data_IF_600924206075
#
_entry.id   IF_600924206075
#
_cell.length_a   1.000
_cell.length_b   1.000
_cell.length_c   1.000
_cell.angle_alpha   90.00
_cell.angle_beta   90.00
_cell.angle_gamma   90.00
#
_symmetry.space_group_name_H-M   'P 1'
#
loop_
_entity.id
_entity.type
_entity.pdbx_description
1 polymer ?
#
# COMPACT_ATOMS: atom_id res chain seq x y z
N UNK A 1 -17.61 12.02 8.29
CA UNK A 1 -17.16 11.71 10.12
C UNK A 1 -16.87 13.28 10.17
N UNK A 2 -15.93 13.51 9.78
CA UNK A 2 -15.22 15.09 10.34
C UNK A 2 -16.25 16.38 9.98
N UNK A 3 -17.05 15.99 8.76
CA UNK A 3 -17.61 17.34 8.81
C UNK A 3 -17.50 18.38 7.48
N UNK A 4 -16.19 17.68 6.65
CA UNK A 4 -16.03 18.21 5.49
C UNK A 4 -16.46 17.90 4.51
N UNK A 5 -16.97 18.85 3.19
CA UNK A 5 -17.34 18.60 1.95
C UNK A 5 -16.16 17.93 0.97
N UNK A 6 -16.59 16.85 -0.22
CA UNK A 6 -15.45 16.39 -0.44
C UNK A 6 -16.15 16.40 -1.62
N UNK A 7 -14.96 16.92 -2.67
CA UNK A 7 -15.50 16.84 -3.94
C UNK A 7 -13.91 15.82 -4.68
N UNK A 8 -14.59 15.25 -6.04
CA UNK A 8 -13.61 13.65 -6.21
C UNK A 8 -13.70 13.71 -7.36
N UNK A 9 -12.31 13.09 -8.25
CA UNK A 9 -12.55 13.26 -9.72
C UNK A 9 -11.47 11.91 -9.91
N UNK A 10 -12.68 11.20 -10.64
CA UNK A 10 -12.56 9.84 -11.02
C UNK A 10 -12.42 9.58 -12.46
N UNK A 11 -12.36 8.96 -13.33
CA UNK A 11 -12.37 8.50 -14.57
C UNK A 11 -13.77 7.36 -14.84
N UNK A 12 -13.86 6.70 -13.79
CA UNK A 12 -15.28 5.79 -13.73
C UNK A 12 -16.49 6.67 -12.93
N UNK A 13 -17.13 6.61 -14.09
CA UNK A 13 -18.48 7.62 -13.98
C UNK A 13 -19.11 6.44 -13.28
N UNK A 14 -19.02 5.34 -12.52
CA UNK A 14 -19.81 4.66 -11.87
C UNK A 14 -18.32 4.50 -10.15
N UNK A 15 -18.10 5.29 -9.77
CA UNK A 15 -16.43 4.94 -8.91
C UNK A 15 -17.54 5.11 -7.41
N UNK A 16 -17.05 4.58 -6.50
CA UNK A 16 -17.32 4.43 -5.45
C UNK A 16 -17.37 5.97 -4.61
N UNK A 17 -16.44 6.40 -4.79
CA UNK A 17 -16.62 7.88 -4.24
C UNK A 17 -17.83 8.73 -4.48
N UNK A 18 -18.63 8.50 -5.73
CA UNK A 18 -19.29 9.04 -6.12
C UNK A 18 -20.69 9.44 -5.39
N UNK A 19 -20.71 8.32 -4.67
CA UNK A 19 -22.30 8.20 -3.61
C UNK A 19 -21.83 8.66 -2.19
N UNK A 20 -20.74 9.21 -2.05
CA UNK A 20 -19.67 10.13 -0.94
C UNK A 20 -19.61 11.19 -0.90
N UNK A 21 -19.28 11.89 -2.30
CA UNK A 21 -18.75 12.92 -2.16
C UNK A 21 -20.06 14.18 -2.66
N UNK A 22 -19.78 15.52 -2.15
CA UNK A 22 -20.34 16.47 -2.47
C UNK A 22 -20.56 17.19 -3.78
N UNK A 23 -19.09 17.02 -4.70
CA UNK A 23 -18.93 17.05 -5.69
C UNK A 23 -18.59 15.51 -6.38
N UNK A 24 -18.71 15.42 -7.97
CA UNK A 24 -18.07 14.08 -8.58
C UNK A 24 -18.18 14.88 -9.80
N UNK A 25 -16.59 15.07 -10.25
CA UNK A 25 -16.05 15.28 -11.41
C UNK A 25 -15.69 13.54 -12.33
N UNK A 26 -16.26 13.45 -13.28
CA UNK A 26 -16.22 12.58 -14.34
C UNK A 26 -14.61 12.88 -15.24
N UNK A 27 -13.47 12.56 -15.15
CA UNK A 27 -12.23 13.18 -15.87
C UNK A 27 -11.37 12.03 -15.71
N UNK A 28 -10.08 11.90 -17.10
CA UNK A 28 -9.31 11.44 -16.90
C UNK A 28 -8.07 11.91 -15.71
N UNK A 29 -7.52 11.36 -14.87
CA UNK A 29 -6.26 11.71 -14.33
C UNK A 29 -5.81 13.04 -14.83
N UNK A 30 -5.35 12.78 -15.72
CA UNK A 30 -4.35 14.16 -16.62
C UNK A 30 -5.66 14.64 -17.14
N UNK A 31 -6.72 15.37 -16.91
CA UNK A 31 -7.55 16.10 -17.77
C UNK A 31 -7.38 17.27 -16.95
N UNK A 32 -6.75 18.55 -17.44
CA UNK A 32 -5.89 19.69 -16.90
C UNK A 32 -7.43 20.60 -16.67
N UNK A 33 -8.26 20.68 -17.58
CA UNK A 33 -9.72 21.54 -17.15
C UNK A 33 -10.17 20.94 -16.12
N UNK A 34 -10.51 20.03 -15.79
CA UNK A 34 -11.35 19.44 -14.54
C UNK A 34 -9.96 18.89 -13.57
N UNK A 35 -8.73 19.25 -13.55
CA UNK A 35 -7.68 18.81 -12.60
C UNK A 35 -8.12 20.72 -12.09
N UNK A 36 -7.81 21.80 -12.56
CA UNK A 36 -8.57 23.20 -12.31
C UNK A 36 -9.62 23.68 -11.79
N UNK A 37 -10.75 22.82 -12.27
CA UNK A 37 -12.11 22.59 -11.75
C UNK A 37 -11.90 22.39 -10.31
N UNK A 38 -11.06 21.15 -9.79
CA UNK A 38 -10.96 20.52 -8.64
C UNK A 38 -10.30 21.33 -7.40
N UNK A 39 -9.69 21.66 -8.08
CA UNK A 39 -8.77 22.73 -7.25
C UNK A 39 -9.63 24.02 -6.95
N UNK A 40 -9.74 24.81 -7.74
CA UNK A 40 -11.14 25.83 -7.39
C UNK A 40 -11.96 25.79 -6.73
N UNK A 41 -12.73 24.48 -6.33
CA UNK A 41 -13.39 24.19 -5.13
C UNK A 41 -13.39 23.08 -4.09
N UNK A 42 -11.72 23.19 -3.90
CA UNK A 42 -11.56 22.78 -3.14
C UNK A 42 -10.21 23.41 -1.85
N UNK A 43 -9.98 23.90 -0.87
CA UNK A 43 -9.23 24.51 -0.12
C UNK A 43 -7.78 23.11 0.20
N UNK A 44 -7.75 21.98 0.45
CA UNK A 44 -6.97 20.80 0.15
C UNK A 44 -7.09 20.01 -1.39
N UNK A 45 -6.14 19.67 -1.88
CA UNK A 45 -6.42 18.32 -2.60
C UNK A 45 -5.01 17.18 -2.03
N UNK A 46 -6.07 15.88 -1.78
CA UNK A 46 -5.21 14.69 -1.55
C UNK A 46 -5.24 14.15 -2.71
N UNK A 47 -4.86 12.65 -2.95
CA UNK A 47 -4.59 11.32 -4.14
C UNK A 47 -4.81 10.31 -3.38
N UNK A 48 -5.25 9.44 -3.38
CA UNK A 48 -5.30 8.15 -3.48
C UNK A 48 -4.82 6.92 -3.97
N UNK A 49 -4.54 7.56 -5.09
CA UNK A 49 -4.18 6.46 -6.03
C UNK A 49 -2.62 7.29 -6.71
N UNK A 50 -1.53 6.33 -6.56
CA UNK A 50 -0.55 6.55 -6.82
C UNK A 50 -0.36 6.74 -8.64
N UNK A 51 -0.41 6.08 -9.34
CA UNK A 51 -0.34 6.39 -10.66
C UNK A 51 -0.57 7.33 -11.35
N UNK A 52 -0.75 8.55 -10.69
CA UNK A 52 -0.77 9.82 -11.34
C UNK A 52 0.18 10.68 -11.76
N UNK A 53 -0.02 11.46 -12.88
CA UNK A 53 1.65 12.29 -13.41
C UNK A 53 2.15 13.09 -11.97
N UNK A 54 3.28 12.76 -11.30
CA UNK A 54 3.74 13.71 -10.73
C UNK A 54 4.31 15.32 -11.51
N UNK A 55 4.73 15.53 -12.52
CA UNK A 55 4.60 16.86 -13.48
C UNK A 55 3.27 17.53 -13.27
N UNK A 56 2.20 16.63 -13.50
CA UNK A 56 0.91 17.53 -12.96
C UNK A 56 0.75 17.85 -12.22
N UNK A 57 1.41 17.10 -10.59
CA UNK A 57 0.73 17.63 -9.36
C UNK A 57 1.36 18.46 -8.90
N UNK A 58 2.75 18.54 -9.75
CA UNK A 58 4.11 19.73 -9.50
C UNK A 58 3.29 21.18 -10.25
N UNK A 59 2.48 20.83 -11.76
CA UNK A 59 2.06 21.70 -12.02
C UNK A 59 1.15 22.70 -11.04
N UNK A 60 0.18 21.53 -10.57
CA UNK A 60 -0.86 22.00 -9.78
C UNK A 60 -0.22 22.43 -8.22
N UNK A 61 0.57 21.68 -7.57
CA UNK A 61 0.90 22.76 -6.45
C UNK A 61 1.14 23.85 -6.38
N UNK A 62 1.75 24.88 -7.71
CA UNK A 62 2.21 26.20 -7.90
C UNK A 62 0.59 27.13 -7.98
N UNK A 63 -0.18 26.55 -7.84
CA UNK A 63 -2.20 27.05 -7.58
C UNK A 63 -2.89 26.76 -6.52
N UNK A 64 -2.57 25.29 -6.15
CA UNK A 64 -3.54 24.74 -4.68
C UNK A 64 -3.03 23.93 -4.21
N UNK A 65 -3.59 24.13 -3.05
CA UNK A 65 -2.73 23.11 -1.57
C UNK A 65 -3.04 21.81 -2.07
N UNK A 66 -1.78 21.34 -2.36
CA UNK A 66 -1.57 19.72 -2.27
C UNK A 66 -0.70 19.39 -1.25
N UNK A 67 -0.76 19.13 0.16
CA UNK A 67 0.56 19.02 1.32
C UNK A 67 0.87 17.33 0.72
N UNK A 68 0.29 16.64 0.63
CA UNK A 68 0.90 15.18 0.27
C UNK A 68 2.30 15.19 -1.09
N UNK A 69 2.10 16.09 -1.43
CA UNK A 69 3.36 16.36 -2.41
C UNK A 69 3.41 15.55 -3.50
N UNK A 70 3.76 16.21 -4.71
CA UNK A 70 4.32 15.54 -6.09
C UNK A 70 5.71 14.91 -5.94
N UNK A 71 6.68 14.82 -5.31
CA UNK A 71 7.97 14.47 -4.79
C UNK A 71 8.17 13.42 -4.13
N UNK A 72 6.55 13.04 -3.45
CA UNK A 72 6.57 11.10 -2.91
C UNK A 72 6.60 10.50 -4.19
N UNK A 73 5.45 11.17 -5.06
CA UNK A 73 5.05 10.20 -5.94
C UNK A 73 6.34 10.12 -7.45
N UNK A 74 7.07 11.20 -7.27
CA UNK A 74 8.13 11.24 -8.31
C UNK A 74 9.08 10.16 -8.02
N UNK A 75 9.28 9.81 -6.60
CA UNK A 75 10.44 8.96 -5.93
C UNK A 75 9.94 7.86 -5.88
N UNK A 76 8.41 7.57 -5.83
CA UNK A 76 8.21 6.39 -5.52
C UNK A 76 7.56 5.49 -6.10
N UNK A 77 7.20 6.06 -7.24
CA UNK A 77 6.71 5.07 -8.57
C UNK A 77 7.29 4.82 -9.27
N UNK A 78 8.78 4.59 -9.39
CA UNK A 78 9.49 3.87 -10.21
C UNK A 78 10.12 3.18 -9.07
N UNK A 79 9.68 2.21 -9.21
CA UNK A 79 10.98 0.84 -8.73
C UNK A 79 12.36 1.20 -8.61
N UNK A 80 13.09 1.41 -9.17
CA UNK A 80 14.39 2.27 -9.90
C UNK A 80 14.51 3.22 -8.84
N UNK A 81 14.24 4.33 -9.30
CA UNK A 81 14.25 5.54 -8.27
C UNK A 81 13.91 5.33 -6.67
N UNK A 82 12.56 4.78 -6.48
CA UNK A 82 12.40 4.39 -4.39
C UNK A 82 13.85 3.57 -4.01
N UNK A 83 14.46 2.41 -5.38
CA UNK A 83 15.21 1.57 -4.14
C UNK A 83 16.67 2.42 -4.17
N UNK A 84 16.84 3.33 -4.98
CA UNK A 84 17.88 4.32 -4.89
C UNK A 84 17.33 5.21 -3.61
N UNK A 85 16.30 5.76 -3.43
CA UNK A 85 16.21 6.51 -2.95
C UNK A 85 16.05 5.65 -1.04
N UNK A 86 15.58 4.84 -1.09
CA UNK A 86 15.85 4.22 0.07
C UNK A 86 17.34 3.94 0.45
N UNK A 87 18.10 3.34 -0.71
CA UNK A 87 19.36 3.12 -0.01
C UNK A 87 20.72 4.32 0.08
N UNK A 88 20.37 5.31 -0.65
CA UNK A 88 20.79 7.11 -0.35
C UNK A 88 19.87 7.66 0.99
N UNK A 89 19.00 7.23 1.56
CA UNK A 89 18.64 7.24 3.15
C UNK A 89 19.29 5.74 4.18
N UNK A 90 19.93 5.24 3.73
CA UNK A 90 20.67 4.10 4.71
C UNK A 90 20.03 2.93 5.07
N UNK A 91 19.01 2.95 4.41
CA UNK A 91 17.44 1.84 4.79
C UNK A 91 18.13 0.49 4.48
N UNK A 92 17.95 -0.79 5.14
CA UNK A 92 18.34 -2.16 4.82
C UNK A 92 17.43 -2.52 3.74
N UNK A 93 17.95 -2.48 2.58
CA UNK A 93 17.06 -3.18 1.15
C UNK A 93 17.89 -4.51 0.75
N UNK A 94 16.83 -5.28 0.24
CA UNK A 94 17.69 -6.38 -0.54
C UNK A 94 18.50 -5.88 -1.45
N UNK A 95 19.68 -6.49 -1.98
CA UNK A 95 20.44 -6.27 -3.12
C UNK A 95 19.32 -6.76 -4.66
N UNK A 96 20.05 -5.39 -5.50
CA UNK A 96 19.57 -4.97 -6.91
C UNK A 96 19.98 -4.86 -7.57
N UNK A 97 19.93 -4.74 -9.32
CA UNK A 97 20.33 -4.40 -10.19
C UNK A 97 19.23 -3.79 -11.07
N UNK A 98 19.78 -3.06 -11.49
CA UNK A 98 19.04 -2.17 -12.76
C UNK A 98 18.75 -2.78 -14.39
N UNK A 99 18.01 -2.75 -14.70
CA UNK A 99 18.11 -4.04 -15.82
C UNK A 99 17.17 -2.81 -17.32
N UNK A 100 18.46 -2.61 -18.01
CA UNK A 100 17.79 -2.04 -19.16
C UNK A 100 17.75 -2.76 -20.42
N UNK A 101 18.66 -3.59 -20.67
CA UNK A 101 18.84 -4.93 -21.82
C UNK A 101 19.17 -6.22 -21.38
N UNK A 102 18.93 -7.12 -21.97
CA UNK A 102 19.60 -8.69 -21.67
C UNK A 102 20.80 -8.80 -21.49
N UNK A 103 22.36 -7.75 -21.25
CA UNK A 103 23.41 -7.96 -20.82
C UNK A 103 23.34 -7.77 -19.34
N UNK A 104 22.33 -6.94 -18.65
CA UNK A 104 21.97 -6.81 -17.59
C UNK A 104 21.77 -7.30 -16.64
N UNK A 105 20.97 -8.68 -17.31
CA UNK A 105 20.40 -9.61 -16.73
C UNK A 105 21.56 -10.94 -16.55
N UNK A 106 22.47 -10.75 -17.29
CA UNK A 106 23.57 -11.60 -16.93
C UNK A 106 24.37 -11.05 -15.66
N UNK A 107 24.78 -9.28 -15.71
CA UNK A 107 25.46 -9.15 -14.62
C UNK A 107 24.29 -9.24 -13.44
N UNK A 108 22.79 -9.31 -13.39
CA UNK A 108 21.90 -9.81 -12.38
C UNK A 108 22.42 -11.29 -11.84
N UNK A 109 22.41 -12.32 -12.76
CA UNK A 109 22.74 -13.85 -12.45
C UNK A 109 24.15 -13.50 -12.00
N UNK A 110 25.14 -12.72 -11.83
CA UNK A 110 26.64 -12.68 -11.19
C UNK A 110 26.46 -12.22 -9.44
N UNK A 111 25.59 -11.01 -9.75
CA UNK A 111 25.63 -10.11 -8.77
C UNK A 111 24.73 -10.94 -7.37
N UNK A 112 23.59 -10.85 -7.90
CA UNK A 112 22.71 -11.89 -7.27
C UNK A 112 22.39 -13.11 -6.61
N UNK A 113 22.87 -13.86 -8.00
CA UNK A 113 22.88 -15.67 -7.92
C UNK A 113 21.01 -15.87 -7.85
N UNK A 114 21.08 -17.29 -8.24
CA UNK A 114 19.65 -17.53 -7.82
C UNK A 114 18.98 -18.13 -6.72
N UNK A 115 17.96 -17.88 -6.20
CA UNK A 115 16.60 -16.87 -6.71
C UNK A 115 16.66 -15.61 -6.64
N UNK A 116 15.82 -14.79 -7.89
CA UNK A 116 16.15 -13.21 -8.15
C UNK A 116 14.56 -13.49 -8.64
N UNK A 117 14.28 -12.00 -8.46
CA UNK A 117 12.62 -11.28 -9.24
C UNK A 117 13.45 -10.50 -10.14
N UNK A 118 12.62 -10.64 -11.31
CA UNK A 118 12.61 -9.47 -12.04
C UNK A 118 11.12 -8.39 -12.05
N UNK A 119 11.43 -7.40 -11.77
CA UNK A 119 10.17 -6.43 -11.79
C UNK A 119 10.17 -5.24 -12.72
N UNK A 120 9.29 -5.25 -13.48
CA UNK A 120 8.90 -3.52 -14.42
C UNK A 120 9.18 -2.48 -13.73
N UNK A 121 9.85 -1.93 -14.18
CA UNK A 121 10.16 0.09 -13.12
C UNK A 121 8.43 0.43 -13.00
N UNK A 122 8.03 0.71 -13.70
CA UNK A 122 6.47 0.88 -13.73
C UNK A 122 5.18 -0.06 -13.59
N UNK A 123 3.85 0.47 -12.68
CA UNK A 123 3.08 0.04 -13.26
C UNK A 123 2.78 -1.59 -13.32
N UNK A 124 3.56 -1.99 -12.34
CA UNK A 124 3.51 -3.24 -11.56
C UNK A 124 2.54 -3.14 -10.59
N UNK A 125 1.20 -4.23 -10.26
CA UNK A 125 0.52 -4.07 -8.85
C UNK A 125 -0.04 -5.76 -8.75
N UNK A 126 -0.30 -6.21 -7.90
CA UNK A 126 -0.53 -7.60 -7.70
C UNK A 126 -0.41 -8.39 -8.26
N UNK A 127 1.19 -8.07 -8.38
CA UNK A 127 2.26 -9.86 -8.99
C UNK A 127 2.58 -9.47 -10.40
N UNK A 128 1.50 -8.76 -10.87
CA UNK A 128 1.64 -8.29 -12.58
C UNK A 128 3.07 -7.62 -13.00
N UNK A 129 3.70 -8.15 -13.86
CA UNK A 129 5.23 -7.31 -14.12
C UNK A 129 6.19 -8.11 -13.71
N UNK A 130 6.29 -9.36 -12.62
CA UNK A 130 7.30 -9.80 -12.49
C UNK A 130 7.26 -11.21 -13.10
N UNK A 131 8.93 -11.78 -12.77
CA UNK A 131 9.23 -12.77 -12.91
C UNK A 131 10.01 -13.99 -12.30
N UNK A 132 9.81 -14.93 -11.48
CA UNK A 132 10.95 -15.26 -10.43
C UNK A 132 11.51 -16.18 -11.44
N UNK A 133 13.15 -15.45 -11.11
CA UNK A 133 13.95 -16.11 -11.83
C UNK A 133 14.88 -17.46 -10.88
N UNK A 134 14.26 -18.87 -10.89
CA UNK A 134 14.98 -19.52 -10.02
C UNK A 134 16.34 -20.50 -10.74
N UNK A 135 16.25 -20.34 -11.92
CA UNK A 135 17.62 -21.21 -12.15
C UNK A 135 17.30 -20.30 -14.30
N UNK A 136 18.46 -21.55 -14.69
CA UNK A 136 18.67 -21.00 -16.21
C UNK A 136 17.55 -21.10 -16.99
N UNK A 137 16.47 -21.50 -16.52
CA UNK A 137 15.30 -22.60 -17.53
C UNK A 137 14.55 -21.01 -17.39
N UNK A 138 14.31 -20.10 -16.88
CA UNK A 138 13.66 -19.22 -16.54
C UNK A 138 13.93 -17.95 -17.01
N UNK A 139 15.39 -17.93 -17.09
CA UNK A 139 16.07 -17.02 -18.00
C UNK A 139 15.60 -16.30 -19.26
N UNK A 140 14.94 -16.88 -19.97
CA UNK A 140 14.08 -16.95 -21.47
C UNK A 140 12.68 -15.71 -21.22
N UNK A 141 11.98 -15.93 -20.17
CA UNK A 141 11.24 -15.56 -19.48
C UNK A 141 11.25 -14.10 -19.50
N UNK A 142 12.52 -14.06 -18.49
CA UNK A 142 12.81 -12.80 -17.89
C UNK A 142 13.15 -11.41 -19.15
N UNK A 143 14.16 -12.89 -20.05
CA UNK A 143 14.57 -11.55 -21.63
C UNK A 143 13.44 -10.97 -22.26
N UNK A 144 12.45 -12.25 -22.31
CA UNK A 144 11.00 -11.00 -22.67
C UNK A 144 10.79 -10.25 -22.07
N UNK A 145 10.65 -10.61 -20.66
CA UNK A 145 10.38 -8.93 -19.66
C UNK A 145 11.50 -7.62 -19.95
N UNK A 146 12.37 -8.07 -19.86
CA UNK A 146 13.60 -7.05 -20.26
C UNK A 146 13.46 -6.49 -21.33
N UNK A 147 13.14 -7.36 -22.58
CA UNK A 147 12.98 -6.67 -24.25
C UNK A 147 12.20 -5.63 -24.36
N UNK A 148 10.93 -5.48 -23.17
CA UNK A 148 9.55 -4.60 -23.51
C UNK A 148 9.95 -3.61 -23.04
N UNK A 149 10.59 -3.97 -21.56
CA UNK A 149 10.06 -2.67 -20.68
C UNK A 149 11.70 -2.55 -19.73
N UNK A 150 11.44 -1.45 -19.03
CA UNK A 150 13.03 -1.41 -17.87
C UNK A 150 12.80 -1.90 -16.96
N UNK A 151 13.51 -2.76 -16.25
CA UNK A 151 13.21 -3.51 -15.16
C UNK A 151 14.35 -3.39 -13.90
N UNK A 152 13.69 -3.90 -12.55
CA UNK A 152 14.78 -4.08 -11.66
C UNK A 152 15.20 -5.45 -11.52
N UNK A 153 15.82 -6.18 -11.11
CA UNK A 153 16.15 -7.36 -10.35
C UNK A 153 16.63 -7.30 -9.09
N UNK A 154 15.76 -8.12 -8.61
CA UNK A 154 15.82 -7.99 -6.99
C UNK A 154 16.39 -9.11 -6.25
N UNK A 155 17.24 -9.23 -5.01
CA UNK A 155 17.23 -10.59 -4.36
C UNK A 155 15.97 -11.57 -4.16
N UNK A 156 16.00 -12.52 -4.64
CA UNK A 156 14.70 -13.17 -3.79
C UNK A 156 15.49 -14.04 -2.40
N UNK A 157 14.34 -13.28 -1.14
CA UNK A 157 14.77 -14.06 0.42
C UNK A 157 13.59 -15.07 0.69
N UNK A 158 13.98 -16.07 1.53
CA UNK A 158 13.53 -17.03 1.93
C UNK A 158 13.01 -16.33 3.34
N UNK A 159 11.71 -15.83 3.37
CA UNK A 159 11.03 -15.34 4.11
C UNK A 159 10.40 -16.27 4.98
N UNK A 160 10.23 -15.74 6.45
CA UNK A 160 9.93 -16.01 7.36
C UNK A 160 8.24 -15.41 7.29
N UNK A 161 8.56 -13.96 7.46
CA UNK A 161 6.91 -13.34 7.30
C UNK A 161 7.35 -11.92 6.68
N UNK A 162 6.46 -11.12 6.04
CA UNK A 162 6.17 -9.61 5.96
C UNK A 162 5.02 -9.32 6.89
N UNK A 163 6.47 -7.92 7.23
CA UNK A 163 5.26 -6.94 7.70
C UNK A 163 4.91 -5.07 7.44
N UNK A 164 4.33 -4.64 8.00
CA UNK A 164 4.05 -3.30 7.42
C UNK A 164 4.03 -2.60 8.64
N UNK A 165 4.23 -1.06 8.25
CA UNK A 165 4.25 0.24 9.34
C UNK A 165 3.52 1.30 8.52
N UNK A 166 2.32 1.80 8.99
CA UNK A 166 1.43 3.18 8.38
C UNK A 166 1.66 3.81 9.50
N UNK A 167 2.44 5.08 9.05
CA UNK A 167 2.59 6.41 9.88
C UNK A 167 1.98 7.16 9.24
N UNK A 168 1.65 8.20 10.16
CA UNK A 168 0.99 9.44 9.11
C UNK A 168 1.98 10.78 9.86
N UNK A 169 2.27 11.67 8.63
CA UNK A 169 3.35 13.27 9.04
C UNK A 169 1.94 14.11 8.84
N UNK A 170 2.03 14.75 9.57
CA UNK A 170 1.42 16.15 10.12
C UNK A 170 2.85 17.39 9.71
N UNK A 171 1.67 18.52 9.77
CA UNK A 171 2.68 19.43 9.96
C UNK A 171 3.56 19.71 10.91
N UNK A 172 4.80 20.47 10.45
CA UNK A 172 5.57 20.77 11.99
C UNK A 172 6.02 19.42 12.15
N UNK A 173 6.41 18.28 11.20
CA UNK A 173 6.85 17.18 11.80
C UNK A 173 6.26 16.44 12.98
N UNK A 174 5.25 16.45 13.09
CA UNK A 174 4.79 15.91 14.01
C UNK A 174 4.07 14.52 13.40
N UNK A 175 4.72 13.24 14.01
CA UNK A 175 4.50 11.66 13.49
C UNK A 175 3.75 11.10 14.54
N UNK A 176 2.94 10.40 13.68
CA UNK A 176 1.64 8.99 14.44
C UNK A 176 2.41 7.66 13.56
N UNK A 177 2.46 7.07 14.45
CA UNK A 177 2.72 5.66 14.35
C UNK A 177 1.63 4.31 14.28
N UNK A 178 0.91 3.81 13.76
CA UNK A 178 0.51 3.06 14.17
C UNK A 178 1.19 1.44 14.27
N UNK A 179 0.45 0.46 15.18
CA UNK A 179 1.11 -0.20 15.61
C UNK A 179 2.10 -1.46 14.30
N UNK A 180 2.71 -2.17 14.26
CA UNK A 180 3.40 -3.13 13.04
C UNK A 180 2.52 -3.79 12.58
N UNK A 181 2.03 -4.05 11.71
CA UNK A 181 1.02 -5.15 11.34
C UNK A 181 1.74 -6.54 10.49
N UNK A 182 0.92 -7.47 10.74
CA UNK A 182 1.58 -8.70 9.94
C UNK A 182 0.75 -9.29 8.67
N UNK A 183 1.41 -9.50 7.77
CA UNK A 183 0.57 -9.34 6.71
C UNK A 183 0.89 -10.92 5.89
N UNK A 184 -0.13 -11.53 4.68
CA UNK A 184 -0.16 -12.21 4.63
C UNK A 184 -0.71 -12.53 3.13
N UNK A 185 0.09 -12.54 2.14
CA UNK A 185 -0.16 -12.07 0.65
C UNK A 185 -0.40 -13.88 -0.05
N UNK A 186 -1.59 -13.97 -0.73
CA UNK A 186 -1.86 -15.17 -1.37
C UNK A 186 -2.09 -14.57 -2.91
N UNK A 187 -1.12 -15.38 -3.93
CA UNK A 187 -1.35 -15.43 -5.43
C UNK A 187 -0.81 -13.54 -5.41
N UNK A 188 0.04 -13.73 -4.88
CA UNK A 188 0.32 -11.75 -4.25
C UNK A 188 -0.80 -10.51 -4.49
N UNK A 189 -1.71 -10.90 -3.56
CA UNK A 189 -2.89 -10.24 -3.48
C UNK A 189 -3.00 -10.31 -1.90
N UNK A 190 -2.83 -9.09 -0.76
CA UNK A 190 -2.88 -8.90 0.13
C UNK A 190 -4.53 -9.98 0.67
N UNK A 191 -4.00 -10.63 1.53
CA UNK A 191 -5.18 -11.73 1.96
C UNK A 191 -5.53 -11.34 3.23
N UNK A 192 -4.64 -11.08 4.43
CA UNK A 192 -5.04 -11.07 5.75
C UNK A 192 -4.05 -10.17 6.45
N UNK A 193 -4.56 -9.31 7.51
CA UNK A 193 -3.44 -8.64 8.26
C UNK A 193 -4.00 -9.00 9.63
N UNK A 194 -2.69 -8.96 10.30
CA UNK A 194 -2.35 -9.53 11.89
C UNK A 194 -2.58 -8.37 12.89
N UNK A 195 -2.91 -7.49 13.80
CA UNK A 195 -2.31 -7.02 14.60
C UNK A 195 -2.77 -7.07 16.48
N UNK A 196 -1.77 -6.39 16.87
CA UNK A 196 -0.04 -6.93 16.51
C UNK A 196 0.19 -7.68 15.83
N UNK A 197 1.53 -7.51 15.18
CA UNK A 197 2.01 -8.40 14.70
C UNK A 197 3.24 -9.16 15.45
N UNK A 198 2.87 -10.58 14.90
CA UNK A 198 3.53 -11.43 15.52
C UNK A 198 5.15 -11.55 16.09
N UNK A 199 5.67 -10.81 16.11
CA UNK A 199 7.28 -10.43 15.80
C UNK A 199 8.00 -8.96 16.73
N UNK A 200 9.07 -9.06 16.88
CA UNK A 200 9.36 -8.18 18.06
C UNK A 200 10.51 -7.06 17.03
N UNK A 201 9.79 -6.46 16.12
CA UNK A 201 10.44 -5.77 14.96
C UNK A 201 9.93 -4.12 15.12
N UNK A 202 8.92 -3.95 15.49
CA UNK A 202 8.33 -2.83 15.78
C UNK A 202 9.70 -1.06 15.63
N UNK A 203 10.04 -1.74 17.29
CA UNK A 203 11.28 -0.51 17.13
C UNK A 203 12.43 -0.63 15.89
N UNK A 204 12.66 -1.89 15.15
CA UNK A 204 13.56 -1.88 13.90
C UNK A 204 12.47 -0.75 12.69
N UNK A 205 11.74 -1.57 12.36
CA UNK A 205 10.61 -0.97 11.64
C UNK A 205 10.72 0.81 11.61
N UNK A 206 10.12 1.74 13.18
CA UNK A 206 10.44 2.50 12.98
C UNK A 206 11.35 3.60 12.54
N UNK A 207 12.55 2.72 13.16
CA UNK A 207 13.91 3.48 12.69
C UNK A 207 14.15 3.50 11.37
N UNK A 208 13.84 2.33 10.40
CA UNK A 208 13.70 2.54 9.11
C UNK A 208 12.82 3.82 8.17
N UNK A 209 11.97 3.91 8.91
CA UNK A 209 10.78 5.18 8.60
C UNK A 209 11.67 6.35 9.07
N UNK A 210 12.20 6.26 10.22
CA UNK A 210 12.43 7.58 10.49
C UNK A 210 13.48 7.89 9.58
N UNK A 211 14.74 7.18 8.81
CA UNK A 211 15.04 7.39 7.67
C UNK A 211 15.05 7.98 6.39
N UNK A 212 13.92 6.97 6.34
CA UNK A 212 12.39 7.72 5.17
C UNK A 212 12.45 8.94 4.94
N UNK A 213 11.71 9.52 6.36
CA UNK A 213 10.86 10.32 6.61
C UNK A 213 11.99 11.62 6.06
N UNK A 214 12.98 11.42 6.59
CA UNK A 214 14.37 12.37 6.23
C UNK A 214 14.67 12.27 4.97
N UNK A 215 14.18 12.13 3.88
CA UNK A 215 14.78 11.66 2.61
C UNK A 215 13.25 12.26 1.68
N UNK A 216 11.99 12.04 2.42
CA UNK A 216 10.64 12.01 0.97
C UNK A 216 10.24 12.67 2.15
N UNK A 217 10.34 14.15 1.24
CA UNK A 217 9.12 15.42 1.93
C UNK A 217 7.39 14.83 1.37
N UNK A 218 6.38 14.46 2.56
CA UNK A 218 5.35 13.78 2.69
C UNK A 218 4.34 14.54 3.89
N UNK A 219 3.27 14.77 3.42
CA UNK A 219 2.32 15.08 4.58
C UNK A 219 0.75 14.25 4.36
N UNK A 220 0.87 13.43 5.33
CA UNK A 220 -0.45 12.37 5.48
C UNK A 220 0.11 11.15 5.50
N UNK A 221 -0.85 9.90 5.10
CA UNK A 221 -0.55 8.87 5.66
C UNK A 221 0.49 8.21 4.65
N UNK A 222 1.12 7.28 4.61
CA UNK A 222 1.67 6.47 4.08
C UNK A 222 2.28 5.15 4.35
N UNK A 223 2.64 4.31 4.45
CA UNK A 223 2.80 2.43 4.59
C UNK A 223 4.07 2.11 4.19
N UNK A 224 5.25 1.78 4.91
CA UNK A 224 6.54 1.07 4.78
C UNK A 224 6.15 -0.50 4.59
N UNK A 225 6.22 -1.50 3.45
CA UNK A 225 6.33 -3.05 3.77
C UNK A 225 7.65 -3.43 3.85
N UNK A 226 8.08 -4.17 4.74
CA UNK A 226 9.07 -4.90 4.82
C UNK A 226 9.15 -6.46 5.04
N UNK A 227 9.66 -6.93 4.44
CA UNK A 227 10.43 -8.59 4.43
C UNK A 227 11.04 -8.97 5.91
N UNK A 228 10.50 -9.97 6.64
CA UNK A 228 11.59 -10.67 7.16
C UNK A 228 12.00 -11.71 6.85
N UNK A 229 13.36 -11.99 6.68
CA UNK A 229 14.04 -13.28 6.81
C UNK A 229 13.86 -14.33 7.58
N UNK A 230 14.30 -15.77 7.21
CA UNK A 230 14.00 -16.70 8.53
C UNK A 230 15.52 -16.69 9.09
N UNK A 231 16.74 -15.70 8.66
CA UNK A 231 17.51 -15.51 10.06
C UNK A 231 16.91 -14.16 10.49
N UNK A 232 15.69 -13.68 10.66
CA UNK A 232 15.31 -12.75 11.63
C UNK A 232 15.84 -11.33 11.21
N UNK A 233 16.34 -10.80 9.53
CA UNK A 233 16.48 -9.69 9.38
C UNK A 233 15.52 -8.79 8.66
N UNK A 234 15.54 -7.82 9.18
CA UNK A 234 14.15 -6.92 8.33
C UNK A 234 14.64 -5.85 7.24
N UNK A 235 14.28 -6.34 6.44
CA UNK A 235 14.48 -5.18 4.93
C UNK A 235 13.25 -4.31 4.51
N UNK A 236 13.60 -3.48 4.18
CA UNK A 236 12.28 -2.44 3.55
C UNK A 236 11.89 -2.71 2.13
N UNK A 237 11.31 -3.02 1.74
CA UNK A 237 10.34 -3.65 0.57
C UNK A 237 10.05 -2.28 -0.31
N UNK A 238 8.84 -1.84 -0.05
CA UNK A 238 7.69 -0.90 -0.76
C UNK A 238 7.91 0.19 0.02
N UNK A 239 6.93 1.42 -0.90
CA UNK A 239 6.47 2.08 -0.13
C UNK A 239 5.34 2.71 -0.77
N UNK A 240 3.87 2.69 0.07
CA UNK A 240 2.75 3.67 -0.83
C UNK A 240 2.50 5.09 -0.06
N UNK A 241 2.59 6.21 -0.59
CA UNK A 241 2.28 7.13 -0.73
C UNK A 241 1.12 7.58 -0.03
N UNK A 242 0.56 6.86 0.45
CA UNK A 242 -1.15 6.87 0.91
C UNK A 242 -1.75 5.99 1.86
N UNK A 243 -2.82 6.40 2.09
CA UNK A 243 -3.60 5.14 2.94
C UNK A 243 -3.30 3.58 2.08
N UNK A 244 -3.33 2.52 3.54
CA UNK A 244 -2.87 1.27 2.57
C UNK A 244 -3.64 0.18 2.91
N UNK A 245 -4.04 -0.85 2.13
CA UNK A 245 -4.89 -2.10 2.13
C UNK A 245 -4.71 -2.60 3.59
N UNK A 246 -3.26 -2.90 3.79
CA UNK A 246 -3.17 -3.44 5.15
C UNK A 246 -3.10 -3.01 6.65
N UNK A 247 -3.50 -1.18 6.31
CA UNK A 247 -3.73 -0.37 7.29
C UNK A 247 -5.48 -0.27 7.90
N UNK A 248 -6.81 -0.91 6.70
CA UNK A 248 -7.78 -0.64 7.12
C UNK A 248 -8.48 -1.27 8.32
N UNK A 249 -7.76 -2.55 9.05
CA UNK A 249 -8.33 -2.38 10.07
C UNK A 249 -8.22 -1.59 11.07
N UNK A 250 -7.51 -0.08 10.78
CA UNK A 250 -7.44 0.39 12.13
C UNK A 250 -8.74 1.44 12.25
N UNK A 251 -9.53 1.05 11.56
CA UNK A 251 -10.93 1.33 11.31
C UNK A 251 -11.68 1.48 13.12
N UNK A 252 -11.77 -0.03 12.72
CA UNK A 252 -12.08 -0.64 14.42
C UNK A 252 -11.06 -0.89 15.42
N UNK A 253 -9.55 -0.90 15.02
CA UNK A 253 -9.08 -1.33 16.31
C UNK A 253 -8.35 -0.40 16.69
N UNK A 254 -8.07 0.77 15.88
CA UNK A 254 -7.75 2.30 16.71
C UNK A 254 -8.25 2.94 17.36
N UNK A 255 -7.91 3.88 18.23
CA UNK A 255 -8.40 4.99 18.63
C UNK A 255 -8.23 5.77 17.03
N UNK A 256 -7.94 6.04 16.07
CA UNK A 256 -7.86 6.83 15.22
C UNK A 256 -7.57 6.01 13.95
N UNK A 257 -8.41 5.75 13.02
CA UNK A 257 -7.82 4.94 11.39
C UNK A 257 -7.06 5.99 10.78
N UNK A 258 -6.43 5.55 10.09
CA UNK A 258 -5.16 5.71 9.14
C UNK A 258 -5.79 6.75 8.45
N UNK A 259 -7.39 6.77 7.36
CA UNK A 259 -7.86 7.88 6.80
C UNK A 259 -8.35 9.19 7.92
N UNK A 260 -8.51 8.84 9.51
CA UNK A 260 -8.64 9.91 9.93
C UNK A 260 -7.63 10.89 10.59
N UNK A 261 -6.13 9.99 10.75
CA UNK A 261 -4.93 10.65 10.66
C UNK A 261 -4.42 11.15 9.14
N UNK A 262 -5.06 10.73 8.08
CA UNK A 262 -5.14 11.51 6.75
C UNK A 262 -5.17 12.39 6.83
N UNK A 263 -6.62 12.52 7.12
CA UNK A 263 -7.55 13.83 7.07
C UNK A 263 -6.74 14.98 7.95
N UNK A 264 -6.23 14.82 9.09
CA UNK A 264 -6.20 15.40 9.66
C UNK A 264 -4.53 16.21 9.44
N UNK A 265 -3.69 15.19 8.92
CA UNK A 265 -2.33 16.03 8.37
C UNK A 265 -2.67 17.04 7.21
N UNK A 266 -3.65 16.49 6.27
CA UNK A 266 -3.54 17.33 4.74
C UNK A 266 -4.23 18.66 5.19
N UNK A 267 -5.36 18.43 6.32
CA UNK A 267 -6.15 19.55 6.26
C UNK A 267 -5.31 21.05 7.70
N UNK A 268 -4.09 20.44 8.04
CA UNK A 268 -3.21 21.14 8.85
C UNK A 268 -3.82 20.89 10.50
N UNK A 269 -4.54 19.83 10.97
CA UNK A 269 -4.59 19.82 12.06
C UNK A 269 -3.61 18.68 12.95
N UNK A 270 -3.82 19.08 14.26
CA UNK A 270 -2.77 18.55 15.24
C UNK A 270 -3.29 16.91 14.76
N UNK A 271 -2.16 16.19 14.87
CA UNK A 271 -2.09 14.47 14.72
C UNK A 271 -2.06 14.28 16.71
N UNK A 272 -2.82 13.04 16.62
CA UNK A 272 -2.47 12.60 18.14
C UNK A 272 -1.15 12.16 18.17
N UNK A 273 -0.58 11.97 19.15
CA UNK A 273 0.53 12.03 19.76
C UNK A 273 1.13 10.02 19.87
N UNK A 274 0.41 9.43 20.13
CA UNK A 274 -0.13 7.83 19.68
C UNK A 274 -1.16 7.58 19.80
N UNK A 275 -0.73 6.48 18.71
CA UNK A 275 -2.54 5.67 18.46
C UNK A 275 -2.35 4.32 19.21
N UNK A 276 -3.40 4.60 20.14
CA UNK A 276 -3.63 3.64 20.79
C UNK A 276 -4.52 2.15 20.07
N UNK A 277 -4.24 0.92 20.18
CA UNK A 277 -4.84 -0.19 19.77
C UNK A 277 -5.92 -0.50 20.97
N UNK A 278 -7.22 -0.54 20.39
CA UNK A 278 -8.30 -0.43 21.61
C UNK A 278 -8.47 -1.87 21.85
N UNK A 279 -8.43 -3.04 21.10
CA UNK A 279 -8.06 -4.63 20.88
C UNK A 279 -7.24 -4.83 19.32
N UNK A 280 -6.89 -5.63 19.97
CA UNK A 280 -6.07 -7.00 18.59
C UNK A 280 -7.34 -7.14 17.75
N UNK A 281 -6.69 -7.09 16.09
CA UNK A 281 -8.02 -8.00 15.47
C UNK A 281 -7.22 -8.74 13.84
N UNK A 282 -7.68 -9.42 13.72
CA UNK A 282 -7.43 -9.81 12.44
C UNK A 282 -8.32 -9.20 11.29
N UNK A 283 -7.48 -8.84 10.41
CA UNK A 283 -8.66 -8.29 9.06
C UNK A 283 -8.64 -9.09 7.93
N UNK A 284 -9.06 -9.39 6.92
CA UNK A 284 -9.15 -10.20 5.68
C UNK A 284 -9.60 -9.40 4.93
N UNK A 285 -9.07 -9.16 3.54
CA UNK A 285 -9.54 -8.51 2.51
C UNK A 285 -10.40 -9.64 1.73
N UNK A 286 -11.71 -8.77 1.58
CA UNK A 286 -12.62 -9.91 0.86
C UNK A 286 -12.69 -9.54 -1.14
N UNK A 287 -12.76 -10.83 -1.84
CA UNK A 287 -12.47 -10.68 -3.06
C UNK A 287 -13.95 -10.49 -3.87
N UNK A 288 -13.74 -10.77 -5.21
CA UNK A 288 -15.61 -11.10 -5.54
C UNK A 288 -16.25 -12.30 -5.38
N UNK A 289 -15.09 -13.03 -5.40
CA UNK A 289 -15.41 -14.95 -4.81
C UNK A 289 -16.11 -14.98 -3.57
N UNK A 290 -16.09 -14.17 -2.76
CA UNK A 290 -16.22 -14.01 -1.33
C UNK A 290 -17.47 -13.38 -0.83
N UNK A 291 -18.22 -13.15 -1.58
CA UNK A 291 -19.06 -12.07 -1.60
C UNK A 291 -20.67 -13.03 -1.01
N UNK A 292 -20.68 -14.13 -1.91
CA UNK A 292 -21.59 -15.08 -1.72
C UNK A 292 -21.63 -15.99 -0.57
N UNK A 293 -20.28 -16.22 0.05
CA UNK A 293 -19.92 -16.97 1.24
C UNK A 293 -20.36 -15.74 2.56
N UNK A 294 -19.97 -14.56 2.26
CA UNK A 294 -19.96 -13.37 3.37
C UNK A 294 -21.85 -13.05 3.50
N UNK A 295 -22.14 -12.90 2.27
CA UNK A 295 -24.21 -13.17 2.21
C UNK A 295 -24.96 -14.05 2.83
N UNK A 296 -24.52 -15.52 2.33
CA UNK A 296 -25.08 -16.23 3.49
C UNK A 296 -24.68 -16.20 4.68
N UNK A 297 -23.30 -16.10 5.51
CA UNK A 297 -22.56 -16.05 6.96
C UNK A 297 -22.84 -14.76 7.84
N UNK A 298 -23.10 -13.60 6.80
CA UNK A 298 -22.64 -12.39 7.74
C UNK A 298 -24.00 -12.51 8.92
N UNK A 299 -25.03 -12.89 8.71
CA UNK A 299 -26.02 -12.75 9.66
C UNK A 299 -25.88 -13.50 11.28
N UNK A 300 -24.94 -14.65 11.01
CA UNK A 300 -24.32 -15.28 12.12
C UNK A 300 -23.30 -14.91 13.05
N UNK A 301 -22.88 -14.01 12.00
CA UNK A 301 -21.41 -13.27 12.82
C UNK A 301 -21.12 -11.87 13.22
N UNK A 302 -22.14 -11.64 14.27
CA UNK A 302 -22.34 -9.93 14.57
C UNK A 302 -20.86 -9.47 14.36
N UNK A 303 -19.51 -10.32 15.31
CA UNK A 303 -18.38 -10.08 15.27
C UNK A 303 -17.46 -9.57 14.06
N UNK A 304 -17.97 -9.36 13.08
CA UNK A 304 -17.69 -9.03 11.61
C UNK A 304 -18.37 -7.66 11.26
N UNK A 305 -16.83 -6.58 11.16
CA UNK A 305 -16.87 -5.68 11.39
C UNK A 305 -16.54 -5.49 9.10
N UNK A 306 -17.81 -5.37 8.94
CA UNK A 306 -17.60 -5.54 7.03
C UNK A 306 -18.24 -4.31 6.71
N UNK A 307 -16.74 -4.42 5.84
CA UNK A 307 -16.80 -2.73 4.35
C UNK A 307 -17.02 -3.16 3.45
N UNK A 308 -18.06 -2.98 2.52
CA UNK A 308 -18.18 -3.74 1.41
C UNK A 308 -18.03 -1.95 0.14
N UNK A 309 -17.13 -2.29 -0.58
CA UNK A 309 -16.73 -0.83 -1.21
C UNK A 309 -17.59 -0.42 -2.26
N UNK A 310 -18.88 -1.18 -2.54
CA UNK A 310 -19.44 -0.99 -3.68
C UNK A 310 -18.96 -0.66 -5.53
N UNK A 311 -18.07 -1.83 -5.76
CA UNK A 311 -17.53 -1.71 -6.52
C UNK A 311 -18.53 -2.35 -7.97
N UNK A 312 -18.85 -1.99 -9.05
CA UNK A 312 -20.13 -2.26 -9.68
C UNK A 312 -19.70 -3.36 -10.19
N UNK A 313 -18.80 -3.96 -10.89
CA UNK A 313 -17.69 -4.83 -11.63
C UNK A 313 -17.16 -5.96 -10.43
N UNK A 314 -18.00 -7.24 -10.10
CA UNK A 314 -17.47 -8.14 -9.62
C UNK A 314 -16.24 -8.94 -9.89
N UNK A 315 -15.70 -9.12 -10.29
CA UNK A 315 -14.05 -9.75 -10.64
C UNK A 315 -13.81 -10.48 -9.51
N UNK A 316 -13.66 -11.88 -9.68
CA UNK A 316 -13.26 -13.06 -9.03
C UNK A 316 -12.34 -12.66 -8.00
N UNK A 317 -11.15 -11.97 -8.30
CA UNK A 317 -10.18 -11.75 -7.07
C UNK A 317 -9.69 -9.74 -7.55
N UNK A 318 -10.72 -9.15 -7.41
CA UNK A 318 -11.05 -8.01 -7.48
C UNK A 318 -11.25 -8.06 -6.13
N UNK A 319 -10.51 -6.59 -5.30
CA UNK A 319 -10.77 -6.18 -3.91
C UNK A 319 -12.33 -5.77 -3.93
N UNK A 320 -13.18 -6.39 -3.27
CA UNK A 320 -14.53 -5.85 -3.12
C UNK A 320 -14.60 -5.83 -1.88
N UNK A 321 -14.11 -5.50 -0.90
CA UNK A 321 -14.28 -4.77 0.46
C UNK A 321 -13.54 -5.63 1.33
N UNK A 322 -13.44 -5.58 2.83
CA UNK A 322 -12.66 -6.27 3.78
C UNK A 322 -13.16 -6.10 5.08
N UNK A 323 -13.06 -7.49 5.98
CA UNK A 323 -13.71 -7.74 7.03
C UNK A 323 -12.48 -7.60 8.62
N UNK A 324 -12.79 -6.92 9.30
CA UNK A 324 -11.55 -6.87 10.86
C UNK A 324 -12.72 -7.64 11.75
N UNK A 325 -12.24 -8.11 12.85
CA UNK A 325 -12.55 -8.69 13.53
C UNK A 325 -11.86 -8.88 14.58
N UNK A 326 -12.20 -8.15 16.05
CA UNK A 326 -11.58 -7.23 16.95
C UNK A 326 -11.64 -8.66 18.07
N UNK A 327 -10.73 -9.12 18.45
CA UNK A 327 -10.55 -10.44 19.34
C UNK A 327 -9.11 -9.99 20.51
N UNK A 328 -9.32 -11.29 21.44
CA UNK A 328 -8.10 -11.31 22.52
C UNK A 328 -7.02 -12.47 21.80
N UNK A 329 -7.57 -13.46 21.11
CA UNK A 329 -6.40 -14.62 21.01
C UNK A 329 -6.71 -14.32 19.09
N UNK A 330 -5.63 -13.77 18.40
CA UNK A 330 -5.29 -13.53 16.90
C UNK A 330 -5.56 -14.98 16.34
N UNK A 331 -4.40 -15.89 17.07
CA UNK A 331 -4.05 -17.58 16.74
C UNK A 331 -5.54 -17.98 16.26
N UNK A 332 -6.58 -18.24 17.37
CA UNK A 332 -7.88 -18.82 17.04
C UNK A 332 -8.76 -18.27 16.40
N UNK A 333 -8.76 -16.58 16.34
CA UNK A 333 -9.84 -15.75 15.33
C UNK A 333 -9.50 -16.42 13.86
N UNK A 334 -8.16 -16.47 13.48
CA UNK A 334 -7.64 -16.44 12.59
C UNK A 334 -7.65 -17.95 11.82
N UNK A 335 -7.84 -19.01 12.90
CA UNK A 335 -7.89 -19.95 12.47
C UNK A 335 -9.25 -20.09 12.35
N UNK A 336 -10.52 -19.99 12.68
CA UNK A 336 -11.77 -19.29 12.61
C UNK A 336 -12.31 -19.10 11.50
N UNK A 337 -11.28 -17.94 11.28
CA UNK A 337 -12.13 -16.80 9.84
C UNK A 337 -11.45 -18.12 8.70
N UNK A 338 -10.09 -18.76 8.59
CA UNK A 338 -9.79 -19.91 7.83
C UNK A 338 -10.82 -20.62 7.48
N UNK A 339 -11.51 -21.57 8.45
CA UNK A 339 -11.98 -22.51 7.66
C UNK A 339 -13.70 -22.01 7.49
N UNK A 340 -14.05 -20.96 7.56
CA UNK A 340 -15.06 -20.20 7.06
C UNK A 340 -15.06 -19.52 5.81
N UNK A 341 -13.70 -19.20 5.40
CA UNK A 341 -13.53 -19.16 3.81
C UNK A 341 -12.69 -20.44 3.19
N UNK A 342 -12.60 -21.88 3.44
CA UNK A 342 -12.27 -22.45 3.04
C UNK A 342 -12.51 -22.42 1.58
N UNK A 343 -11.33 -22.92 0.58
CA UNK A 343 -10.98 -22.23 -1.25
C UNK A 343 -10.25 -21.52 -1.16
N UNK A 344 -9.57 -20.52 -0.46
CA UNK A 344 -8.81 -19.66 -0.62
C UNK A 344 -7.33 -19.75 -0.81
N UNK A 345 -7.15 -21.25 -0.54
CA UNK A 345 -5.83 -22.00 -0.17
C UNK A 345 -4.65 -21.72 -1.63
#
# INVERSE_FOLDING_TARGET
KMGFNVACLDPNPDSPCKSVADVFITAEYDDEEALNKLGQQSDVITYEFENISAQQLKQLTQQFNIPQSYQAIELLQDRLTEKQTLESAGTKIVPYVSLKDEKDLNQAIETLSYPFIVKTRFGGYDGKGQILVKNDSNVEEAKVLVSKHECVAEKFLDLDREVSLTVTIGNQKQIAYFPLQENEHRNQILFKTIIPARCDKEQEARKEVDKIIEKVHFVGTFTVEFFIDKSNHLYVNEIAPRPHNSGHYTIEACDYSQFDTHILAVTGQDLPQEIEILKPAVMMNLLGRDLDLLEDKFGDHPEWHVHIYGKTERKSDRKMGHMTILTNNVNETENEMLKQFKGRE
#
